data_IF_995262982428
#
_entry.id   IF_995262982428
#
_cell.length_a   1.000
_cell.length_b   1.000
_cell.length_c   1.000
_cell.angle_alpha   90.00
_cell.angle_beta   90.00
_cell.angle_gamma   90.00
#
_symmetry.space_group_name_H-M   'P 1'
#
loop_
_entity.id
_entity.type
_entity.pdbx_description
1 polymer ?
#
# COMPACT_ATOMS: atom_id res chain seq x y z
N UNK A 1 -22.16 -7.53 5.19
CA UNK A 1 -22.25 -8.10 4.11
C UNK A 1 -21.86 -9.92 4.36
N UNK A 2 -22.94 -10.31 4.06
CA UNK A 2 -21.91 -12.00 4.33
C UNK A 2 -21.08 -12.25 3.50
N UNK A 3 -19.61 -12.25 4.02
CA UNK A 3 -18.73 -12.88 2.89
C UNK A 3 -19.35 -14.40 2.48
N UNK A 4 -19.28 -13.68 1.40
CA UNK A 4 -19.77 -15.67 0.23
C UNK A 4 -18.13 -16.44 0.70
N UNK A 5 -18.35 -17.54 0.55
CA UNK A 5 -17.11 -17.87 0.33
C UNK A 5 -16.43 -17.89 -0.55
N UNK A 6 -15.00 -18.61 -0.91
CA UNK A 6 -14.19 -18.32 -1.86
C UNK A 6 -14.30 -19.29 -3.15
N UNK A 7 -15.91 -19.67 -2.79
CA UNK A 7 -16.17 -20.08 -4.70
C UNK A 7 -17.05 -19.02 -5.43
N UNK A 8 -16.63 -17.80 -5.03
CA UNK A 8 -17.34 -16.92 -6.42
C UNK A 8 -16.30 -17.30 -7.36
N UNK A 9 -17.39 -16.92 -8.53
CA UNK A 9 -16.60 -16.48 -9.52
C UNK A 9 -17.58 -15.01 -10.08
N UNK A 10 -16.32 -14.86 -10.59
CA UNK A 10 -16.16 -13.45 -11.88
C UNK A 10 -16.85 -13.21 -12.64
N UNK A 11 -18.04 -12.49 -13.00
CA UNK A 11 -18.86 -12.52 -14.28
C UNK A 11 -17.77 -11.87 -15.44
N UNK A 12 -18.01 -12.80 -16.49
CA UNK A 12 -17.20 -12.63 -17.36
C UNK A 12 -17.93 -11.56 -18.52
N UNK A 13 -18.83 -10.97 -18.18
CA UNK A 13 -19.62 -9.64 -18.92
C UNK A 13 -19.85 -8.72 -17.85
N UNK A 14 -19.71 -7.59 -18.16
CA UNK A 14 -19.87 -6.00 -17.65
C UNK A 14 -18.92 -5.73 -16.91
N UNK A 15 -17.47 -5.61 -17.60
CA UNK A 15 -16.22 -5.42 -17.12
C UNK A 15 -15.97 -3.90 -17.72
N UNK A 16 -16.75 -4.15 -18.95
CA UNK A 16 -16.81 -2.92 -19.39
C UNK A 16 -16.81 -1.46 -19.14
N UNK A 17 -17.23 -1.54 -17.92
CA UNK A 17 -17.21 0.01 -17.53
C UNK A 17 -16.27 0.83 -17.07
N UNK A 18 -16.47 1.86 -17.58
CA UNK A 18 -15.93 3.26 -17.46
C UNK A 18 -15.74 4.25 -16.34
N UNK A 19 -14.35 3.66 -15.62
CA UNK A 19 -14.29 4.66 -14.49
C UNK A 19 -13.83 6.85 -14.83
N UNK A 20 -15.08 7.12 -14.78
CA UNK A 20 -15.00 8.53 -14.95
C UNK A 20 -14.01 9.47 -14.22
N UNK A 21 -14.06 9.30 -13.12
CA UNK A 21 -12.59 9.63 -11.85
C UNK A 21 -11.55 9.28 -12.13
N UNK A 22 -11.45 7.81 -12.28
CA UNK A 22 -9.55 8.17 -12.22
C UNK A 22 -9.33 8.85 -13.44
N UNK A 23 -9.77 8.52 -14.51
CA UNK A 23 -9.92 8.72 -16.01
C UNK A 23 -9.48 10.08 -15.99
N UNK A 24 -10.44 11.47 -15.12
CA UNK A 24 -10.50 12.56 -15.32
C UNK A 24 -8.81 12.80 -14.86
N UNK A 25 -8.42 12.32 -13.29
CA UNK A 25 -7.30 12.49 -12.53
C UNK A 25 -6.28 11.99 -13.36
N UNK A 26 -6.22 10.92 -14.35
CA UNK A 26 -5.17 10.72 -15.31
C UNK A 26 -5.23 11.49 -16.33
N UNK A 27 -5.68 11.96 -16.77
CA UNK A 27 -5.71 12.91 -17.94
C UNK A 27 -5.23 14.29 -17.54
N UNK A 28 -5.30 15.06 -16.59
CA UNK A 28 -4.95 15.73 -15.91
C UNK A 28 -3.57 15.63 -15.01
N UNK A 29 -3.11 14.70 -14.79
CA UNK A 29 -1.84 14.27 -14.32
C UNK A 29 -0.85 14.36 -15.79
N UNK A 30 -1.18 14.03 -16.54
CA UNK A 30 -1.43 13.34 -18.28
C UNK A 30 -0.61 14.90 -19.33
N UNK A 31 -1.59 15.59 -19.05
CA UNK A 31 -1.66 17.10 -19.16
C UNK A 31 -0.27 17.58 -18.64
N UNK A 32 0.44 17.45 -18.00
CA UNK A 32 1.96 18.08 -17.57
C UNK A 32 2.86 17.29 -18.05
N UNK A 33 2.82 16.50 -19.02
CA UNK A 33 4.04 16.11 -19.90
C UNK A 33 4.09 16.10 -21.46
N UNK A 34 4.93 16.16 -21.94
CA UNK A 34 4.56 15.95 -23.69
C UNK A 34 3.82 14.63 -23.73
N UNK A 35 3.11 14.60 -25.02
CA UNK A 35 2.46 13.37 -25.31
C UNK A 35 3.47 12.30 -25.49
N UNK A 36 4.29 12.46 -26.31
CA UNK A 36 5.26 11.52 -26.81
C UNK A 36 6.40 11.33 -26.19
N UNK A 37 6.61 11.84 -24.59
CA UNK A 37 7.57 11.51 -23.63
C UNK A 37 6.45 10.63 -22.98
N UNK A 38 5.28 10.94 -22.95
CA UNK A 38 4.43 9.79 -22.25
C UNK A 38 4.08 8.71 -22.43
N UNK A 39 3.92 8.93 -23.55
CA UNK A 39 3.61 7.44 -24.78
C UNK A 39 5.08 5.98 -24.27
N UNK A 40 5.95 6.58 -24.52
CA UNK A 40 7.07 6.42 -24.53
C UNK A 40 7.54 5.66 -22.93
N UNK A 41 7.01 6.35 -22.32
CA UNK A 41 7.24 5.72 -20.59
C UNK A 41 6.12 4.94 -20.34
N UNK A 42 4.85 4.87 -20.82
CA UNK A 42 3.84 4.42 -20.79
C UNK A 42 4.34 2.82 -21.42
N UNK A 43 4.74 2.51 -23.01
CA UNK A 43 5.19 1.76 -23.47
C UNK A 43 6.53 1.05 -22.73
N UNK A 44 7.15 1.96 -22.35
CA UNK A 44 8.22 0.86 -21.02
C UNK A 44 7.99 0.03 -19.97
N UNK A 45 6.89 0.96 -19.85
CA UNK A 45 6.17 0.57 -18.33
C UNK A 45 5.44 -1.04 -18.80
N UNK A 46 5.34 -0.92 -19.98
CA UNK A 46 3.84 -1.96 -20.43
C UNK A 46 4.92 -2.86 -20.82
N UNK A 47 6.07 -2.97 -21.21
CA UNK A 47 7.00 -4.05 -21.81
C UNK A 47 7.45 -4.68 -20.85
N UNK A 48 8.29 -3.96 -19.38
CA UNK A 48 8.27 -4.47 -17.96
C UNK A 48 7.33 -5.03 -17.46
N UNK A 49 6.27 -5.00 -17.31
CA UNK A 49 5.15 -5.68 -16.96
C UNK A 49 4.97 -7.12 -17.67
N UNK A 50 5.42 -7.09 -19.37
CA UNK A 50 5.11 -8.18 -20.33
C UNK A 50 6.36 -8.94 -19.40
N UNK A 51 7.76 -8.46 -19.72
CA UNK A 51 8.60 -9.27 -19.06
C UNK A 51 8.50 -10.04 -18.42
N UNK A 52 8.29 -9.22 -16.84
CA UNK A 52 7.86 -9.77 -15.60
C UNK A 52 6.90 -11.11 -15.77
N UNK A 53 5.74 -10.38 -16.52
CA UNK A 53 5.29 -12.23 -16.63
C UNK A 53 5.41 -13.40 -17.33
N UNK A 54 6.93 -12.92 -18.59
CA UNK A 54 7.33 -13.81 -19.21
C UNK A 54 8.31 -14.76 -17.84
N UNK A 55 9.14 -13.72 -16.33
CA UNK A 55 9.82 -14.60 -15.47
C UNK A 55 8.47 -14.93 -14.72
N UNK A 56 7.53 -14.89 -14.30
CA UNK A 56 6.74 -15.42 -13.22
C UNK A 56 6.45 -16.89 -13.72
N UNK A 57 6.24 -16.57 -15.20
CA UNK A 57 6.18 -17.87 -15.96
C UNK A 57 6.77 -19.36 -15.68
N UNK A 58 8.08 -19.12 -15.44
CA UNK A 58 9.25 -19.67 -14.98
C UNK A 58 9.12 -19.97 -13.81
N UNK A 59 8.22 -19.33 -12.90
CA UNK A 59 8.56 -19.63 -11.13
C UNK A 59 9.63 -18.31 -10.69
N UNK A 60 10.20 -17.56 -11.80
CA UNK A 60 11.05 -16.86 -11.05
C UNK A 60 10.45 -15.38 -10.96
N UNK A 61 11.28 -14.14 -9.62
CA UNK A 61 10.72 -13.31 -8.97
C UNK A 61 11.17 -12.11 -10.32
N UNK A 62 10.26 -10.96 -10.58
CA UNK A 62 10.40 -9.92 -11.49
C UNK A 62 9.80 -8.94 -10.52
N UNK A 63 9.96 -7.53 -10.66
CA UNK A 63 9.23 -6.39 -10.67
C UNK A 63 8.20 -5.93 -11.19
N UNK A 64 6.87 -5.49 -11.55
CA UNK A 64 6.19 -5.27 -12.44
C UNK A 64 7.02 -3.70 -13.28
N UNK A 65 7.07 -2.99 -12.38
CA UNK A 65 7.37 -1.68 -12.55
C UNK A 65 8.91 -1.11 -11.74
N UNK A 66 9.36 0.22 -12.87
CA UNK A 66 10.44 0.69 -12.25
C UNK A 66 10.23 1.55 -11.14
N UNK A 67 10.68 1.31 -10.09
CA UNK A 67 10.88 2.24 -9.21
C UNK A 67 11.24 3.75 -9.05
N UNK A 68 12.49 3.78 -10.65
CA UNK A 68 12.56 5.33 -10.88
C UNK A 68 11.47 5.77 -11.48
N UNK A 69 10.31 5.72 -12.24
CA UNK A 69 9.34 5.84 -12.91
C UNK A 69 8.32 5.53 -12.32
N UNK A 70 7.94 5.72 -11.10
CA UNK A 70 6.61 5.47 -10.32
C UNK A 70 5.23 6.09 -11.05
N UNK A 71 5.92 7.10 -11.78
CA UNK A 71 4.67 8.30 -12.44
C UNK A 71 3.72 7.33 -13.85
N UNK A 72 5.06 7.07 -14.27
CA UNK A 72 3.98 5.82 -15.21
C UNK A 72 3.50 4.63 -15.34
N UNK A 73 4.01 4.22 -14.24
CA UNK A 73 3.43 3.08 -13.70
C UNK A 73 1.89 3.32 -12.85
N UNK A 74 1.78 4.74 -12.41
CA UNK A 74 0.25 5.11 -11.45
C UNK A 74 -0.11 5.18 -12.79
N UNK A 75 0.01 6.13 -13.68
CA UNK A 75 -1.09 6.24 -15.10
C UNK A 75 -1.03 4.93 -15.74
N UNK A 76 -0.47 4.48 -16.14
CA UNK A 76 -0.57 3.19 -16.55
C UNK A 76 -1.55 1.92 -16.01
N UNK A 77 -1.83 2.04 -14.58
CA UNK A 77 -2.80 1.32 -13.42
C UNK A 77 -3.84 2.04 -13.87
N UNK A 78 -4.07 3.08 -13.44
CA UNK A 78 -5.28 4.49 -14.02
C UNK A 78 -5.75 3.89 -14.76
N UNK A 79 -4.74 4.40 -16.44
CA UNK A 79 -5.81 4.34 -17.67
C UNK A 79 -6.18 2.75 -17.72
N UNK A 80 -5.62 1.67 -17.42
CA UNK A 80 -6.33 0.39 -17.72
C UNK A 80 -6.99 0.10 -16.61
N UNK A 81 -7.48 0.60 -14.79
CA UNK A 81 -8.00 0.34 -14.51
C UNK A 81 -9.50 1.24 -14.76
N UNK A 82 -9.60 2.26 -15.55
CA UNK A 82 -10.55 2.89 -15.81
C UNK A 82 -10.66 2.98 -17.49
N UNK A 83 -10.49 2.32 -17.76
CA UNK A 83 -10.54 1.33 -19.29
C UNK A 83 -9.89 -0.02 -19.94
N UNK A 84 -10.48 -0.44 -20.29
CA UNK A 84 -9.78 -1.95 -20.59
C UNK A 84 -9.69 -3.17 -19.96
N UNK A 85 -8.90 -2.24 -18.64
CA UNK A 85 -8.35 -3.21 -17.73
C UNK A 85 -7.19 -4.23 -17.91
N UNK A 86 -6.29 -4.20 -19.35
CA UNK A 86 -5.48 -5.16 -20.08
C UNK A 86 -4.30 -5.20 -19.07
N UNK A 87 -3.67 -3.92 -18.68
CA UNK A 87 -2.30 -3.76 -18.10
C UNK A 87 -2.68 -3.60 -16.28
N UNK A 88 -3.69 -3.87 -15.72
CA UNK A 88 -3.70 -4.06 -14.43
C UNK A 88 -2.77 -4.91 -13.59
N UNK A 89 -2.39 -4.35 -12.58
CA UNK A 89 -2.05 -5.75 -11.54
C UNK A 89 -2.92 -5.22 -10.23
N UNK A 90 -3.96 -6.21 -10.12
CA UNK A 90 -5.09 -6.06 -9.43
C UNK A 90 -4.34 -5.68 -7.66
N UNK A 91 -3.57 -6.43 -6.97
CA UNK A 91 -2.83 -6.35 -5.80
C UNK A 91 -2.21 -5.18 -5.45
N UNK A 92 -2.15 -3.93 -6.49
CA UNK A 92 -1.63 -2.70 -6.81
C UNK A 92 -2.56 -1.71 -6.83
N UNK A 93 -3.94 -2.09 -6.92
CA UNK A 93 -4.63 -1.43 -7.54
C UNK A 93 -5.20 -0.36 -6.19
N UNK A 94 -5.49 -1.16 -4.63
CA UNK A 94 -5.82 -0.44 -3.53
C UNK A 94 -4.21 0.95 -2.97
N UNK A 95 -3.68 1.00 -3.69
CA UNK A 95 -2.96 1.72 -3.53
C UNK A 95 -2.59 3.11 -4.55
N UNK A 96 -3.65 2.95 -5.82
CA UNK A 96 -3.56 3.65 -6.56
C UNK A 96 -4.95 4.06 -7.02
N UNK A 97 -5.82 3.72 -7.15
CA UNK A 97 -7.36 4.08 -7.90
C UNK A 97 -7.72 4.81 -6.97
N UNK A 98 -8.02 4.76 -5.68
CA UNK A 98 -8.63 5.18 -4.38
C UNK A 98 -8.53 7.06 -4.56
N UNK A 99 -6.83 6.60 -4.48
CA UNK A 99 -6.49 8.03 -4.34
C UNK A 99 -6.88 8.96 -5.71
N UNK A 100 -6.35 8.20 -7.00
CA UNK A 100 -7.28 9.16 -8.42
C UNK A 100 -8.49 9.44 -8.19
N UNK A 101 -9.02 8.16 -8.01
CA UNK A 101 -10.78 8.78 -7.56
C UNK A 101 -11.27 9.78 -7.01
N UNK A 102 -10.34 9.98 -5.94
CA UNK A 102 -10.50 11.15 -5.06
C UNK A 102 -10.16 12.27 -5.56
N UNK A 103 -8.71 12.76 -6.32
CA UNK A 103 -8.56 13.55 -7.58
C UNK A 103 -9.46 13.85 -8.38
N UNK A 104 -10.01 12.74 -9.06
CA UNK A 104 -10.82 12.66 -9.79
C UNK A 104 -12.14 13.48 -9.93
N UNK A 105 -12.81 13.19 -8.80
CA UNK A 105 -13.95 13.35 -8.08
C UNK A 105 -14.09 14.96 -8.19
N UNK A 106 -12.62 15.05 -7.12
CA UNK A 106 -12.55 17.29 -6.63
C UNK A 106 -12.05 17.62 -8.14
N UNK A 107 -12.02 17.29 -8.85
CA UNK A 107 -10.38 17.56 -9.97
C UNK A 107 -10.75 19.20 -10.01
N UNK A 108 -12.02 19.56 -10.58
CA UNK A 108 -12.29 21.10 -10.31
C UNK A 108 -11.76 22.03 -8.81
N UNK A 109 -11.63 21.46 -7.77
CA UNK A 109 -10.97 22.04 -6.63
C UNK A 109 -9.71 21.92 -6.59
N UNK A 110 -9.31 21.00 -6.85
CA UNK A 110 -7.70 20.70 -6.78
C UNK A 110 -6.98 21.59 -7.56
N UNK A 111 -7.83 21.67 -8.82
CA UNK A 111 -7.53 22.97 -9.82
C UNK A 111 -7.45 24.75 -9.39
N UNK A 112 -8.35 24.58 -8.27
CA UNK A 112 -8.59 26.08 -8.16
C UNK A 112 -7.73 26.02 -6.28
N UNK A 113 -7.32 25.48 -6.13
CA UNK A 113 -5.76 25.63 -5.13
C UNK A 113 -4.40 26.20 -5.49
N UNK A 114 -3.90 27.07 -5.18
CA UNK A 114 -2.53 28.02 -6.05
C UNK A 114 -2.13 26.87 -5.70
N UNK A 115 -1.17 26.67 -6.79
CA UNK A 115 0.50 26.07 -6.60
C UNK A 115 0.26 24.20 -7.06
N UNK A 116 -1.20 24.00 -6.47
CA UNK A 116 -1.53 22.28 -7.05
C UNK A 116 -1.24 21.73 -7.92
N UNK A 117 -1.31 22.56 -9.88
CA UNK A 117 -0.79 22.14 -10.65
C UNK A 117 0.95 22.34 -11.13
N UNK A 118 1.49 22.97 -10.64
CA UNK A 118 2.72 23.35 -10.16
C UNK A 118 3.16 21.88 -9.59
N UNK A 119 2.83 21.74 -8.30
CA UNK A 119 2.98 20.70 -7.26
C UNK A 119 2.64 18.75 -8.39
N UNK A 120 1.70 18.79 -9.00
CA UNK A 120 1.25 18.26 -9.91
C UNK A 120 2.39 17.62 -10.82
N UNK A 121 2.46 18.69 -11.34
CA UNK A 121 3.88 18.40 -12.56
C UNK A 121 5.12 18.26 -12.53
N UNK A 122 5.70 18.94 -11.19
CA UNK A 122 6.85 18.31 -10.92
C UNK A 122 6.58 16.89 -10.11
N UNK A 123 5.74 16.57 -9.47
CA UNK A 123 5.85 15.03 -9.63
C UNK A 123 5.92 14.14 -10.98
N UNK A 124 4.69 14.61 -11.99
CA UNK A 124 5.19 13.93 -13.38
C UNK A 124 6.27 14.18 -13.71
N UNK A 125 6.69 15.02 -13.81
CA UNK A 125 8.32 15.39 -14.53
C UNK A 125 9.60 15.12 -13.56
N UNK A 126 10.07 15.67 -12.62
CA UNK A 126 11.13 15.91 -11.85
C UNK A 126 11.21 15.00 -10.63
N UNK A 127 10.20 14.77 -10.34
CA UNK A 127 9.76 13.77 -9.10
C UNK A 127 9.13 12.52 -9.05
N UNK A 128 9.20 12.07 -10.37
CA UNK A 128 8.57 10.95 -11.14
C UNK A 128 8.95 9.79 -9.93
N UNK A 129 9.48 9.34 -9.17
CA UNK A 129 10.64 8.28 -8.22
C UNK A 129 9.45 8.86 -6.95
N UNK A 130 8.54 9.95 -6.76
CA UNK A 130 8.62 10.39 -5.23
C UNK A 130 7.03 10.86 -5.59
N UNK A 131 6.27 9.87 -5.79
CA UNK A 131 4.71 10.07 -6.27
C UNK A 131 3.70 9.90 -5.63
N UNK A 132 3.90 8.89 -4.01
CA UNK A 132 2.77 9.03 -3.19
C UNK A 132 3.20 9.75 -2.17
N UNK A 133 4.90 10.60 -1.88
CA UNK A 133 4.29 11.91 -1.44
C UNK A 133 3.96 13.01 -1.86
N UNK A 134 3.61 12.99 -3.28
CA UNK A 134 3.03 14.31 -4.15
C UNK A 134 1.47 13.93 -4.09
N UNK A 135 0.76 12.86 -4.39
CA UNK A 135 -0.12 12.60 -3.89
C UNK A 135 -1.21 13.05 -2.47
N UNK A 136 -0.12 12.43 -1.45
CA UNK A 136 -0.75 12.52 -0.02
C UNK A 136 -0.62 14.05 -0.04
N UNK A 137 0.38 15.04 -0.54
CA UNK A 137 0.15 16.26 -0.23
C UNK A 137 -0.91 17.01 -0.79
N UNK A 138 -1.31 16.64 -2.17
CA UNK A 138 -2.45 16.78 -2.94
C UNK A 138 -3.49 16.67 -1.90
N UNK A 139 -3.98 15.63 -2.11
CA UNK A 139 -4.94 14.89 -0.95
C UNK A 139 -4.93 16.27 0.71
N UNK A 140 -4.25 16.11 1.36
CA UNK A 140 -4.13 17.00 2.32
C UNK A 140 -4.71 18.42 2.06
N UNK A 141 -3.87 18.80 0.78
CA UNK A 141 -4.71 20.34 0.37
C UNK A 141 -5.65 20.41 0.25
N UNK A 142 -6.62 18.96 -0.56
CA UNK A 142 -8.01 18.86 -0.72
C UNK A 142 -8.68 18.98 0.55
N UNK A 143 -8.26 18.48 1.18
CA UNK A 143 -9.25 17.95 2.60
C UNK A 143 -9.34 19.70 3.45
N UNK A 144 -8.21 20.56 3.49
CA UNK A 144 -8.26 21.36 3.88
C UNK A 144 -9.27 22.33 3.23
N UNK A 145 -9.25 22.24 1.37
CA UNK A 145 -10.32 23.08 1.33
C UNK A 145 -11.67 22.81 0.97
N UNK A 146 -11.68 21.43 1.37
CA UNK A 146 -13.18 20.20 1.41
C UNK A 146 -13.72 20.81 2.58
N UNK A 147 -12.85 21.30 3.66
CA UNK A 147 -13.26 22.00 5.23
C UNK A 147 -13.19 23.54 5.05
N UNK A 148 -13.80 24.20 4.01
CA UNK A 148 -13.89 25.59 3.79
C UNK A 148 -12.55 26.52 4.41
N UNK A 149 -11.33 26.09 3.92
CA UNK A 149 -10.16 26.74 4.16
C UNK A 149 -9.58 26.94 3.09
N UNK A 150 -9.30 28.38 2.92
CA UNK A 150 -8.52 28.79 1.87
C UNK A 150 -6.90 28.39 1.60
N UNK A 151 -6.87 27.26 0.79
CA UNK A 151 -5.89 26.53 0.94
C UNK A 151 -4.69 26.78 -0.54
N UNK A 152 -3.20 27.18 0.03
CA UNK A 152 -2.03 27.41 -0.91
C UNK A 152 -1.19 26.73 -0.78
N UNK A 153 -0.71 25.97 -2.12
CA UNK A 153 0.93 25.50 -1.95
C UNK A 153 2.02 26.56 -2.15
N UNK A 154 2.75 25.92 -1.11
CA UNK A 154 4.17 27.08 -0.74
C UNK A 154 5.00 27.01 -1.72
N UNK A 155 5.85 27.52 -2.22
CA UNK A 155 6.68 27.42 -3.63
C UNK A 155 7.85 27.26 -2.36
N UNK A 156 9.03 26.01 -3.16
CA UNK A 156 9.92 25.70 -2.97
C UNK A 156 10.59 26.23 -3.75
N UNK A 157 11.84 27.22 -2.55
CA UNK A 157 13.00 28.01 -3.44
C UNK A 157 14.01 26.77 -3.00
N UNK A 158 14.78 26.77 -4.10
CA UNK A 158 15.95 26.08 -4.10
C UNK A 158 17.40 26.83 -3.34
N UNK A 159 18.01 26.40 -2.50
CA UNK A 159 18.64 27.19 -1.48
C UNK A 159 18.13 28.05 -0.62
N UNK A 160 16.99 28.19 -0.05
CA UNK A 160 16.39 28.99 0.20
C UNK A 160 15.44 28.67 1.42
N UNK A 161 15.44 29.03 2.61
CA UNK A 161 14.52 28.56 4.00
C UNK A 161 13.89 27.59 3.99
N UNK A 162 13.94 26.40 4.99
CA UNK A 162 12.87 25.49 4.89
C UNK A 162 11.55 26.03 5.57
N UNK A 163 10.38 25.63 4.55
CA UNK A 163 9.19 26.17 4.33
C UNK A 163 8.53 24.62 4.47
N UNK A 164 7.13 25.55 5.17
CA UNK A 164 6.11 24.32 5.22
C UNK A 164 5.34 23.84 3.87
N UNK A 165 4.56 23.11 3.36
CA UNK A 165 4.25 22.83 2.04
C UNK A 165 2.91 23.41 1.41
N UNK A 166 1.94 23.89 3.06
CA UNK A 166 0.86 24.62 2.57
C UNK A 166 0.90 26.01 3.33
N UNK A 167 0.08 26.72 2.90
CA UNK A 167 -0.65 27.68 4.05
C UNK A 167 -1.93 27.65 4.36
N UNK A 168 -2.64 27.62 4.93
CA UNK A 168 -4.14 27.21 5.34
C UNK A 168 -4.74 28.31 6.14
N UNK A 169 -5.95 29.21 5.34
CA UNK A 169 -6.74 30.26 6.17
C UNK A 169 -8.31 30.33 6.21
N UNK A 170 -8.67 30.87 7.18
CA UNK A 170 -10.00 31.51 7.17
C UNK A 170 -9.90 32.38 8.34
N UNK A 171 -11.20 33.32 7.74
CA UNK A 171 -11.13 34.78 9.21
C UNK A 171 -10.73 34.78 10.21
N UNK A 172 -9.68 35.09 10.72
CA UNK A 172 -9.01 35.54 11.75
C UNK A 172 -7.72 34.44 12.33
N UNK A 173 -7.47 32.95 11.49
CA UNK A 173 -7.32 32.26 11.51
C UNK A 173 -6.39 31.33 10.26
N UNK A 174 -4.90 31.20 10.49
CA UNK A 174 -3.64 31.14 9.97
C UNK A 174 -3.26 29.91 10.69
N UNK A 175 -2.67 29.04 9.23
CA UNK A 175 -1.95 27.46 9.82
C UNK A 175 -0.93 27.10 8.65
N UNK A 176 0.38 27.07 9.28
CA UNK A 176 1.00 26.34 8.37
C UNK A 176 0.64 24.51 8.34
N UNK A 177 1.23 24.08 7.33
CA UNK A 177 1.02 22.73 6.99
C UNK A 177 2.41 22.27 6.43
N UNK A 178 2.69 21.27 7.45
CA UNK A 178 3.88 20.21 6.81
C UNK A 178 3.10 19.09 6.76
N UNK A 179 3.58 18.03 5.50
CA UNK A 179 3.51 16.79 5.24
C UNK A 179 3.82 15.83 4.97
N UNK A 180 4.34 14.29 5.87
CA UNK A 180 5.29 13.62 5.60
C UNK A 180 4.36 12.05 5.18
N UNK A 181 4.37 11.87 4.33
CA UNK A 181 4.66 10.42 3.42
C UNK A 181 5.11 9.05 3.87
N UNK A 182 4.71 8.15 5.56
CA UNK A 182 5.51 7.20 5.92
C UNK A 182 5.51 5.99 5.26
N UNK A 183 5.90 5.50 4.01
CA UNK A 183 6.33 4.20 3.41
C UNK A 183 6.37 3.26 4.65
N UNK A 184 6.88 1.73 4.45
CA UNK A 184 7.02 0.66 4.77
C UNK A 184 8.17 1.18 5.40
N UNK A 185 8.86 0.76 7.13
CA UNK A 185 9.87 0.86 7.42
C UNK A 185 11.30 0.28 6.67
N UNK A 186 12.91 0.87 6.48
CA UNK A 186 13.59 -0.10 5.70
C UNK A 186 14.04 -1.22 6.45
N UNK A 187 13.15 -1.60 8.54
CA UNK A 187 13.49 -3.02 8.57
C UNK A 187 12.05 -3.64 8.15
N UNK A 188 11.13 -3.07 7.75
CA UNK A 188 9.54 -4.29 7.35
C UNK A 188 10.28 -4.42 6.06
N UNK A 189 10.75 -3.86 5.35
CA UNK A 189 11.28 -3.94 3.60
C UNK A 189 12.26 -4.87 4.21
N UNK A 190 13.52 -4.88 5.17
CA UNK A 190 14.40 -5.90 5.31
C UNK A 190 13.56 -7.45 5.49
N UNK A 191 12.37 -7.36 6.63
CA UNK A 191 11.78 -8.18 7.21
C UNK A 191 11.32 -9.17 6.29
N UNK A 192 10.42 -8.83 5.46
CA UNK A 192 10.09 -9.10 4.38
C UNK A 192 10.86 -9.92 2.98
N UNK A 193 12.06 -8.97 2.97
CA UNK A 193 12.90 -9.95 2.42
C UNK A 193 13.66 -10.76 2.80
N UNK A 194 13.69 -11.46 3.91
CA UNK A 194 14.34 -12.59 4.56
C UNK A 194 13.34 -13.41 4.71
N UNK A 195 12.03 -13.18 4.91
CA UNK A 195 10.69 -13.62 4.60
C UNK A 195 10.77 -14.77 3.35
N UNK A 196 11.06 -13.58 2.12
CA UNK A 196 10.57 -14.55 0.76
C UNK A 196 12.24 -15.55 0.49
N UNK A 197 13.34 -15.20 1.28
CA UNK A 197 14.39 -15.55 1.03
C UNK A 197 14.24 -16.89 1.98
N UNK A 198 13.35 -17.18 2.95
CA UNK A 198 12.90 -18.17 3.62
C UNK A 198 12.51 -19.32 3.03
N UNK A 199 11.17 -18.42 1.69
CA UNK A 199 10.51 -19.35 1.26
C UNK A 199 10.83 -19.67 -0.06
N UNK A 200 12.13 -18.82 -0.62
CA UNK A 200 12.62 -19.10 -1.90
C UNK A 200 12.97 -20.89 -2.13
N UNK A 201 13.69 -21.17 -0.78
CA UNK A 201 14.54 -22.70 -0.82
C UNK A 201 12.79 -23.88 -0.76
N UNK A 202 11.82 -23.30 -0.23
CA UNK A 202 10.80 -24.49 -0.06
C UNK A 202 9.96 -24.50 -1.47
N UNK A 203 9.73 -23.30 -2.13
CA UNK A 203 9.16 -23.42 -3.58
C UNK A 203 10.16 -24.56 -4.84
N UNK A 204 11.73 -24.21 -4.42
CA UNK A 204 12.53 -25.07 -5.21
C UNK A 204 12.56 -26.55 -4.73
N UNK A 205 11.96 -27.06 -3.62
CA UNK A 205 11.85 -28.37 -2.69
C UNK A 205 10.26 -28.51 -3.08
N UNK A 206 9.61 -28.10 -3.54
CA UNK A 206 7.91 -28.59 -4.33
C UNK A 206 8.57 -28.43 -5.45
N UNK A 207 9.16 -27.57 -6.34
CA UNK A 207 9.57 -27.85 -7.89
C UNK A 207 9.71 -29.23 -8.07
N UNK A 208 10.84 -29.60 -7.49
CA UNK A 208 11.85 -30.38 -7.72
C UNK A 208 11.05 -32.17 -7.42
N UNK A 209 10.49 -31.84 -6.25
CA UNK A 209 9.61 -33.17 -6.16
C UNK A 209 8.00 -33.33 -6.73
N UNK A 210 8.08 -32.25 -7.74
CA UNK A 210 6.51 -32.15 -8.46
C UNK A 210 5.44 -32.29 -7.32
N UNK A 211 5.48 -31.49 -6.22
CA UNK A 211 4.63 -31.62 -4.87
C UNK A 211 3.98 -30.61 -4.83
N UNK A 212 3.07 -30.01 -4.82
CA UNK A 212 2.30 -28.44 -4.45
C UNK A 212 2.34 -28.60 -2.86
N UNK A 213 2.88 -27.60 -2.30
CA UNK A 213 2.84 -27.29 -0.59
C UNK A 213 2.12 -25.99 -0.68
N UNK A 214 1.13 -25.96 0.79
CA UNK A 214 0.58 -24.50 1.11
C UNK A 214 1.39 -24.85 2.57
N UNK A 215 1.79 -23.86 3.07
CA UNK A 215 2.67 -23.43 4.31
C UNK A 215 2.61 -22.79 4.97
N UNK A 216 2.75 -22.79 5.96
CA UNK A 216 2.16 -21.24 7.08
C UNK A 216 2.84 -21.63 8.32
N UNK A 217 3.49 -20.15 8.93
CA UNK A 217 4.20 -20.31 9.66
C UNK A 217 4.33 -19.02 10.35
N UNK A 218 4.62 -19.17 11.88
CA UNK A 218 4.73 -18.18 12.66
C UNK A 218 6.59 -18.10 13.10
N UNK A 219 6.88 -17.30 12.52
CA UNK A 219 8.79 -16.82 12.83
C UNK A 219 8.51 -16.27 14.67
N UNK A 220 8.95 -17.27 15.54
CA UNK A 220 9.61 -16.79 16.79
C UNK A 220 10.61 -15.81 16.89
N UNK A 221 11.32 -16.46 16.09
CA UNK A 221 13.09 -15.88 16.28
C UNK A 221 13.00 -14.33 14.75
N UNK A 222 13.55 -13.64 14.99
CA UNK A 222 13.86 -12.26 13.80
C UNK A 222 14.70 -13.00 12.75
N UNK A 223 13.56 -12.59 11.85
CA UNK A 223 14.15 -13.41 10.50
C UNK A 223 15.20 -13.34 9.75
N UNK A 224 15.75 -12.43 10.09
CA UNK A 224 17.58 -12.05 9.50
C UNK A 224 18.63 -12.87 10.43
N UNK A 225 18.08 -13.82 11.21
CA UNK A 225 19.06 -14.64 12.33
C UNK A 225 18.20 -16.02 11.88
N UNK A 226 17.29 -16.11 11.12
CA UNK A 226 17.08 -17.56 10.74
C UNK A 226 18.07 -18.24 9.54
N UNK A 227 18.49 -19.52 9.71
CA UNK A 227 19.15 -19.88 8.80
C UNK A 227 18.42 -20.38 7.19
N UNK A 228 19.17 -19.74 6.34
CA UNK A 228 18.39 -19.88 5.19
C UNK A 228 17.94 -21.31 4.91
N UNK A 229 18.02 -22.39 5.03
CA UNK A 229 18.05 -23.92 5.21
C UNK A 229 16.94 -24.15 6.17
N UNK A 230 16.68 -23.62 7.15
CA UNK A 230 15.52 -23.98 8.27
C UNK A 230 14.22 -24.40 7.72
N UNK A 231 13.59 -23.28 6.76
CA UNK A 231 12.27 -23.82 6.26
C UNK A 231 12.06 -24.88 5.70
N UNK A 232 13.33 -25.05 4.59
CA UNK A 232 13.60 -25.88 3.44
C UNK A 232 13.44 -27.30 4.39
N UNK A 233 13.98 -27.50 5.23
CA UNK A 233 14.54 -28.52 6.45
C UNK A 233 12.91 -29.03 7.10
N UNK A 234 12.37 -28.15 7.91
CA UNK A 234 11.03 -28.03 8.59
C UNK A 234 10.18 -28.74 7.46
N UNK A 235 10.34 -28.38 6.18
CA UNK A 235 9.09 -29.02 5.19
C UNK A 235 9.62 -30.45 4.71
N UNK A 236 11.04 -30.67 4.92
CA UNK A 236 11.47 -31.40 4.49
C UNK A 236 10.66 -32.58 5.56
N UNK A 237 11.12 -32.88 6.53
CA UNK A 237 10.96 -33.47 8.17
C UNK A 237 9.33 -33.38 8.15
N UNK A 238 8.53 -32.50 7.78
CA UNK A 238 6.98 -32.38 7.88
C UNK A 238 6.00 -33.58 6.26
N UNK A 239 7.38 -33.81 5.56
CA UNK A 239 6.65 -34.60 4.67
C UNK A 239 6.85 -35.52 4.42
N UNK A 240 7.77 -36.20 5.60
CA UNK A 240 8.05 -38.16 6.13
C UNK A 240 7.38 -38.41 7.42
N UNK A 241 6.83 -36.86 8.10
CA UNK A 241 6.38 -37.26 9.61
C UNK A 241 5.11 -36.22 9.81
N UNK A 242 4.83 -35.81 11.20
CA UNK A 242 4.06 -34.81 11.26
C UNK A 242 3.80 -33.42 10.58
N UNK A 243 3.11 -33.15 10.05
CA UNK A 243 2.63 -32.15 9.10
C UNK A 243 2.55 -30.77 9.76
N UNK A 244 2.83 -30.94 11.10
CA UNK A 244 3.18 -29.55 12.05
C UNK A 244 4.27 -29.74 12.71
N UNK A 245 4.88 -28.76 12.73
CA UNK A 245 5.87 -28.43 13.90
C UNK A 245 6.03 -27.35 15.29
N UNK A 246 6.53 -27.37 16.05
CA UNK A 246 6.59 -26.39 17.24
C UNK A 246 8.06 -26.22 17.71
N UNK A 247 8.60 -25.46 17.38
CA UNK A 247 9.95 -25.57 18.46
C UNK A 247 10.82 -23.63 18.92
N UNK A 248 11.65 -23.67 19.20
CA UNK A 248 12.28 -22.26 19.29
C UNK A 248 11.89 -21.57 18.42
N UNK A 249 12.62 -21.82 16.87
CA UNK A 249 12.51 -20.90 15.94
C UNK A 249 10.97 -20.34 15.20
N UNK A 250 10.04 -21.40 15.14
CA UNK A 250 9.06 -21.08 14.94
C UNK A 250 7.62 -21.98 15.14
N UNK A 251 6.56 -21.75 15.14
CA UNK A 251 5.64 -22.65 14.74
C UNK A 251 4.83 -22.81 13.38
N UNK A 252 5.03 -23.87 12.76
CA UNK A 252 4.61 -24.14 11.65
C UNK A 252 3.52 -25.38 10.92
N UNK A 253 2.66 -25.58 9.92
CA UNK A 253 2.17 -26.13 9.47
C UNK A 253 2.45 -26.83 7.23
N UNK A 254 2.67 -27.45 7.43
CA UNK A 254 2.44 -28.49 5.89
C UNK A 254 0.69 -28.55 5.18
N UNK A 255 0.65 -27.82 4.69
CA UNK A 255 -0.73 -28.96 3.55
C UNK A 255 -0.96 -29.04 2.32
N UNK A 256 -1.78 -29.38 2.14
CA UNK A 256 -1.78 -29.77 0.13
C UNK A 256 -2.79 -28.49 0.24
N UNK A 257 -2.93 -27.97 -1.05
CA UNK A 257 -3.50 -26.82 -1.45
C UNK A 257 -4.88 -27.47 -2.05
N UNK A 258 -5.95 -26.53 -1.59
CA UNK A 258 -7.45 -27.09 -1.63
C UNK A 258 -7.83 -26.74 -3.82
N UNK A 259 -7.44 -28.17 -3.78
CA UNK A 259 -7.47 -28.33 -5.18
C UNK A 259 -8.87 -28.19 -5.99
N UNK A 260 -9.75 -28.55 -4.90
CA UNK A 260 -11.43 -28.69 -5.43
C UNK A 260 -11.38 -27.35 -5.62
N UNK A 261 -11.48 -26.16 -4.81
CA UNK A 261 -11.73 -24.90 -4.81
C UNK A 261 -11.06 -24.58 -6.01
N UNK A 262 -9.40 -24.61 -6.25
CA UNK A 262 -8.96 -24.13 -7.40
C UNK A 262 -9.65 -24.54 -8.65
N UNK A 263 -10.19 -25.96 -8.84
CA UNK A 263 -10.10 -26.48 -10.13
C UNK A 263 -11.68 -25.75 -10.03
N UNK A 264 -12.49 -25.55 -9.10
CA UNK A 264 -13.95 -24.93 -9.22
C UNK A 264 -14.53 -23.96 -9.48
N UNK A 265 -13.52 -22.78 -9.55
CA UNK A 265 -13.20 -21.21 -9.68
C UNK A 265 -13.07 -21.60 -11.17
N UNK A 266 -11.72 -22.02 -11.50
CA UNK A 266 -10.43 -22.02 -12.68
C UNK A 266 -11.09 -22.24 -13.70
N UNK A 267 -11.90 -23.38 -13.79
CA UNK A 267 -12.91 -24.00 -14.84
C UNK A 267 -13.96 -23.02 -15.64
N UNK A 268 -14.20 -21.59 -14.89
CA UNK A 268 -15.05 -20.54 -15.17
C UNK A 268 -14.43 -19.07 -15.22
N UNK A 269 -13.23 -19.22 -14.65
CA UNK A 269 -12.44 -17.75 -14.44
C UNK A 269 -11.30 -17.93 -14.52
N UNK A 270 -11.05 -16.73 -15.01
CA UNK A 270 -8.74 -16.63 -14.80
C UNK A 270 -8.66 -15.95 -13.79
N UNK A 271 -7.44 -16.50 -13.41
CA UNK A 271 -7.21 -15.96 -11.92
C UNK A 271 -5.79 -15.02 -12.23
N UNK A 272 -5.59 -13.89 -11.50
CA UNK A 272 -4.27 -12.74 -11.53
C UNK A 272 -3.03 -14.20 -10.69
N UNK A 273 -1.82 -13.76 -11.36
CA UNK A 273 -1.02 -14.97 -11.28
C UNK A 273 -0.12 -14.69 -10.19
N UNK A 274 -0.44 -15.35 -9.00
CA UNK A 274 0.02 -14.91 -7.26
C UNK A 274 -0.55 -14.09 -6.71
N UNK A 275 -1.88 -13.41 -7.08
CA UNK A 275 -2.75 -12.45 -6.36
C UNK A 275 -3.46 -13.20 -5.00
N UNK A 276 -3.54 -12.14 -4.23
CA UNK A 276 -4.32 -12.64 -3.23
C UNK A 276 -5.65 -13.46 -3.14
N UNK A 277 -5.78 -13.79 -4.74
CA UNK A 277 -7.49 -14.20 -5.04
C UNK A 277 -6.47 -15.79 -5.30
N UNK A 278 -5.63 -16.03 -5.63
CA UNK A 278 -4.95 -17.01 -6.02
C UNK A 278 -4.37 -17.79 -5.33
N UNK A 279 -3.99 -17.05 -4.25
CA UNK A 279 -3.29 -17.70 -2.39
C UNK A 279 -4.39 -18.33 -1.65
N UNK A 280 -5.83 -17.32 -1.61
CA UNK A 280 -7.09 -17.87 -1.01
C UNK A 280 -7.15 -19.13 -1.74
N UNK A 281 -7.52 -19.39 -2.81
CA UNK A 281 -7.90 -20.66 -3.86
C UNK A 281 -7.29 -21.84 -3.29
N UNK A 282 -5.54 -21.43 -3.65
CA UNK A 282 -4.96 -22.40 -3.24
C UNK A 282 -4.51 -22.99 -1.37
N UNK A 283 -4.70 -21.63 -0.41
CA UNK A 283 -4.60 -22.23 1.36
C UNK A 283 -6.14 -22.38 1.43
N UNK A 284 -7.36 -22.18 0.60
CA UNK A 284 -8.40 -22.14 1.66
C UNK A 284 -9.05 -20.88 1.86
N UNK A 285 -8.39 -20.02 2.39
CA UNK A 285 -8.21 -18.41 3.05
C UNK A 285 -6.99 -17.46 2.65
N UNK A 286 -7.27 -16.16 2.60
CA UNK A 286 -6.27 -14.96 2.52
C UNK A 286 -6.09 -14.52 3.84
N UNK A 287 -5.01 -14.22 4.12
CA UNK A 287 -4.46 -13.26 5.64
C UNK A 287 -3.79 -11.86 5.44
N UNK A 288 -4.79 -11.02 5.57
CA UNK A 288 -4.21 -9.53 4.58
C UNK A 288 -3.10 -8.97 5.90
N UNK A 289 -2.98 -10.15 7.04
CA UNK A 289 -2.05 -9.23 8.27
C UNK A 289 -0.63 -10.24 7.99
N UNK A 290 -0.55 -11.46 7.18
CA UNK A 290 0.09 -11.82 6.93
C UNK A 290 0.94 -11.64 5.67
N UNK A 291 2.77 -11.91 5.45
CA UNK A 291 3.03 -11.70 4.19
C UNK A 291 3.03 -13.06 3.33
N UNK A 292 2.59 -12.95 1.89
CA UNK A 292 2.74 -14.31 1.31
C UNK A 292 4.04 -14.60 0.40
N UNK A 293 4.43 -15.25 -0.10
CA UNK A 293 5.26 -15.98 -1.05
C UNK A 293 4.61 -17.02 -2.13
N UNK A 294 4.69 -16.82 -3.18
CA UNK A 294 3.84 -17.84 -4.03
C UNK A 294 4.93 -18.30 -5.53
N UNK A 295 4.52 -19.20 -5.66
CA UNK A 295 5.39 -19.87 -7.02
C UNK A 295 4.47 -20.96 -7.40
N UNK A 296 4.39 -21.02 -9.15
CA UNK A 296 3.63 -22.03 -9.12
C UNK A 296 3.95 -22.62 -11.14
N UNK A 297 3.74 -23.45 -11.38
CA UNK A 297 3.07 -23.89 -12.73
C UNK A 297 1.73 -23.43 -13.14
N UNK A 298 1.81 -22.63 -14.27
CA UNK A 298 0.25 -22.47 -14.66
C UNK A 298 0.46 -22.24 -16.40
N UNK A 299 -0.96 -22.42 -16.74
CA UNK A 299 -1.24 -21.64 -18.16
C UNK A 299 -1.91 -20.39 -18.26
N UNK A 300 -1.50 -19.38 -19.08
CA UNK A 300 -1.70 -18.29 -19.71
C UNK A 300 -3.50 -18.27 -19.74
N UNK A 301 -4.25 -17.02 -19.67
CA UNK A 301 -5.54 -17.21 -20.29
C UNK A 301 -5.16 -16.72 -21.66
N UNK A 302 -6.07 -17.02 -22.81
CA UNK A 302 -6.13 -16.37 -24.10
C UNK A 302 -6.43 -14.56 -23.81
N UNK A 303 -5.46 -13.98 -24.42
CA UNK A 303 -5.89 -12.38 -24.35
C UNK A 303 -5.53 -12.04 -23.16
N UNK A 304 -5.41 -12.71 -21.88
CA UNK A 304 -4.66 -12.54 -20.70
C UNK A 304 -3.39 -12.47 -19.60
N UNK A 305 -1.92 -11.95 -20.73
CA UNK A 305 -1.21 -12.84 -20.23
C UNK A 305 -0.65 -12.75 -18.94
N UNK A 306 -1.11 -12.20 -17.92
CA UNK A 306 -0.91 -12.34 -16.27
C UNK A 306 -2.26 -13.30 -16.09
N UNK A 307 -2.87 -13.42 -16.32
CA UNK A 307 -4.04 -14.43 -15.51
C UNK A 307 -3.82 -15.77 -16.24
N UNK A 308 -4.54 -16.70 -15.25
CA UNK A 308 -4.11 -18.27 -15.41
C UNK A 308 -5.31 -18.82 -15.66
N UNK A 309 -5.75 -19.17 -16.56
CA UNK A 309 -6.64 -20.18 -17.23
C UNK A 309 -6.51 -21.86 -16.65
N UNK A 310 -5.39 -22.13 -16.22
CA UNK A 310 -5.13 -23.22 -15.57
C UNK A 310 -3.90 -23.21 -14.28
N UNK A 311 -3.88 -23.82 -13.40
CA UNK A 311 -3.07 -24.14 -12.18
C UNK A 311 -2.68 -25.84 -11.95
N UNK A 312 -1.12 -25.91 -12.75
CA UNK A 312 -0.66 -27.42 -12.88
C UNK A 312 0.10 -27.88 -11.22
N UNK A 313 0.77 -26.56 -10.64
CA UNK A 313 1.35 -26.82 -9.32
C UNK A 313 1.44 -25.50 -8.94
N UNK A 314 1.61 -25.98 -7.48
CA UNK A 314 1.50 -24.35 -6.68
C UNK A 314 2.35 -24.62 -5.64
N UNK A 315 3.28 -23.28 -4.92
CA UNK A 315 3.97 -23.70 -3.54
C UNK A 315 3.81 -22.07 -2.90
N UNK A 316 3.10 -22.69 -1.17
CA UNK A 316 2.52 -21.05 -1.26
C UNK A 316 3.71 -21.10 0.16
N UNK A 317 4.00 -19.63 0.39
CA UNK A 317 4.19 -19.79 2.16
C UNK A 317 3.71 -18.47 2.12
N UNK A 318 3.06 -18.54 3.69
CA UNK A 318 2.39 -17.90 4.06
C UNK A 318 3.10 -17.50 5.61
N UNK A 319 3.57 -16.04 5.61
CA UNK A 319 4.21 -15.48 7.50
C UNK A 319 3.93 -14.77 8.08
N UNK A 320 4.24 -15.04 9.45
CA UNK A 320 4.09 -13.78 10.38
C UNK A 320 5.00 -13.55 11.02
N UNK A 321 5.43 -12.56 11.85
CA UNK A 321 6.05 -12.36 12.81
C UNK A 321 5.80 -11.67 13.76
N UNK A 322 6.03 -13.23 14.86
CA UNK A 322 5.97 -12.90 16.57
C UNK A 322 7.07 -12.01 17.43
N UNK A 323 8.41 -12.36 17.04
CA UNK A 323 9.16 -11.33 17.42
C UNK A 323 9.35 -10.37 18.62
N UNK A 324 9.02 -9.83 19.60
CA UNK A 324 9.00 -8.77 20.70
C UNK A 324 9.66 -7.86 19.66
N UNK A 325 11.27 -8.27 19.19
CA UNK A 325 11.85 -7.03 18.72
C UNK A 325 10.90 -6.38 17.62
N UNK A 326 10.94 -7.22 16.23
CA UNK A 326 9.96 -7.11 15.09
C UNK A 326 9.03 -6.25 15.42
N UNK A 327 7.92 -6.30 16.65
CA UNK A 327 6.89 -5.58 16.86
C UNK A 327 7.12 -4.06 17.25
N UNK A 328 8.20 -4.05 18.20
CA UNK A 328 8.88 -2.94 18.54
C UNK A 328 9.38 -1.87 17.15
N UNK A 329 10.14 -2.77 16.74
CA UNK A 329 10.70 -2.42 15.48
C UNK A 329 9.88 -1.57 14.19
N UNK A 330 8.40 -2.67 14.30
CA UNK A 330 7.72 -1.98 12.92
C UNK A 330 6.92 -0.73 13.60
N UNK A 331 6.59 -0.91 15.16
CA UNK A 331 6.01 -0.21 15.31
C UNK A 331 6.94 1.55 16.10
N UNK A 332 7.74 1.94 14.45
CA UNK A 332 8.03 3.46 14.98
C UNK A 332 7.02 3.97 14.77
N UNK A 333 7.39 5.50 15.95
CA UNK A 333 6.63 6.44 15.99
C UNK A 333 7.39 7.69 15.21
N UNK A 334 6.50 8.77 15.56
CA UNK A 334 6.80 10.07 14.84
C UNK A 334 8.12 11.02 15.40
N UNK A 335 7.88 10.09 16.45
CA UNK A 335 9.13 11.55 17.12
C UNK A 335 10.22 11.78 16.46
N UNK A 336 10.87 11.59 15.66
CA UNK A 336 12.26 12.07 14.73
C UNK A 336 11.54 12.35 13.60
N UNK A 337 10.81 11.84 13.14
CA UNK A 337 9.58 12.74 11.83
C UNK A 337 9.06 14.28 12.27
N UNK A 338 8.59 14.35 13.64
CA UNK A 338 8.43 15.49 14.01
C UNK A 338 9.39 17.29 14.30
N UNK A 339 10.24 15.89 14.70
CA UNK A 339 11.60 17.18 15.10
C UNK A 339 12.13 17.47 13.89
N UNK A 340 12.08 16.40 12.93
CA UNK A 340 12.63 17.17 11.46
C UNK A 340 11.51 18.28 10.34
N UNK A 341 10.33 17.92 10.76
CA UNK A 341 9.41 18.79 10.31
C UNK A 341 8.66 20.03 11.28
N UNK A 342 9.48 20.05 12.27
CA UNK A 342 9.11 21.51 13.09
C UNK A 342 10.23 22.49 12.52
N UNK A 343 11.03 22.06 12.24
CA UNK A 343 11.88 22.85 10.92
C UNK A 343 11.79 23.38 10.22
N UNK A 344 10.53 23.22 9.88
CA UNK A 344 10.09 23.64 8.46
C UNK A 344 9.04 24.55 8.81
N UNK A 345 8.17 24.42 9.96
CA UNK A 345 6.96 25.14 10.22
C UNK A 345 7.38 26.87 10.91
N UNK A 346 6.86 27.69 10.50
CA UNK A 346 6.97 29.00 11.11
C UNK A 346 6.96 29.56 12.46
N UNK A 347 7.54 30.33 13.02
CA UNK A 347 7.29 31.14 14.06
C UNK A 347 6.08 31.46 14.33
N UNK A 348 5.58 32.46 13.40
CA UNK A 348 4.66 33.59 13.04
C UNK A 348 3.45 33.11 13.63
N UNK A 349 3.24 32.10 13.21
CA UNK A 349 1.52 31.09 13.12
C UNK A 349 1.50 29.92 13.39
N UNK A 350 0.12 29.25 14.40
CA UNK A 350 0.10 27.47 14.20
C UNK A 350 0.59 26.83 13.35
N UNK A 351 1.24 26.03 13.26
CA UNK A 351 1.88 24.85 12.78
C UNK A 351 1.18 23.64 12.85
N UNK A 352 0.66 22.54 12.02
CA UNK A 352 0.23 21.08 11.88
C UNK A 352 1.18 20.39 10.90
N UNK A 353 1.29 19.02 11.19
CA UNK A 353 2.05 17.93 10.45
C UNK A 353 1.25 17.33 10.73
N UNK A 354 0.58 16.79 9.35
CA UNK A 354 -0.02 15.50 8.67
C UNK A 354 1.01 14.52 8.25
N UNK A 355 1.19 12.87 8.97
CA UNK A 355 1.85 11.91 8.86
C UNK A 355 0.93 10.88 8.70
N UNK A 356 1.25 10.74 6.87
CA UNK A 356 0.42 9.64 6.20
C UNK A 356 0.96 7.99 6.09
N UNK A 357 0.73 7.37 7.45
CA UNK A 357 0.97 5.94 7.45
C UNK A 357 -0.05 4.84 6.66
N UNK A 358 0.88 4.12 6.31
CA UNK A 358 0.49 2.67 5.53
C UNK A 358 0.33 1.64 6.76
N UNK A 359 -1.09 1.33 7.11
CA UNK A 359 -0.83 -0.12 7.83
C UNK A 359 -0.71 -1.46 7.40
N UNK A 360 0.50 -2.16 6.90
CA UNK A 360 0.96 -3.16 6.56
C UNK A 360 1.47 -4.06 7.58
N UNK A 361 1.92 -3.65 9.00
CA UNK A 361 2.58 -4.33 9.32
C UNK A 361 1.55 -5.41 11.02
N UNK A 362 0.00 -5.51 10.60
CA UNK A 362 -0.36 -6.16 11.47
C UNK A 362 -1.08 -5.24 12.69
N UNK A 363 -2.62 -5.55 13.04
CA UNK A 363 -2.95 -4.70 14.00
C UNK A 363 -2.75 -4.95 15.23
N UNK A 364 -1.50 -5.27 15.88
CA UNK A 364 -1.00 -5.31 16.71
C UNK A 364 0.15 -4.20 17.02
N UNK A 365 1.06 -4.12 15.94
CA UNK A 365 2.04 -3.39 15.52
C UNK A 365 1.64 -1.39 15.46
N UNK A 366 -0.07 -2.07 14.57
CA UNK A 366 -0.23 -0.29 14.24
C UNK A 366 -1.18 0.01 16.09
N UNK A 367 -1.35 -0.78 16.63
CA UNK A 367 -1.93 -0.54 18.30
C UNK A 367 -0.74 0.13 18.94
N UNK A 368 0.53 -0.60 18.97
CA UNK A 368 1.35 0.00 19.64
C UNK A 368 2.12 1.53 18.73
N UNK A 369 1.87 1.55 17.57
CA UNK A 369 2.15 2.61 17.09
C UNK A 369 1.56 4.01 17.44
N UNK A 370 -0.02 3.32 17.66
CA UNK A 370 -0.87 4.88 18.29
C UNK A 370 -0.28 4.62 19.64
N UNK A 371 -0.20 3.83 20.61
CA UNK A 371 0.16 4.22 22.15
C UNK A 371 1.45 4.50 22.05
N UNK A 372 2.11 4.81 21.39
CA UNK A 372 3.56 5.39 21.52
C UNK A 372 3.37 6.41 21.10
N UNK A 373 2.88 6.71 19.91
CA UNK A 373 2.63 8.07 19.31
C UNK A 373 1.95 9.40 20.22
N UNK A 374 0.79 8.70 21.03
CA UNK A 374 0.10 9.46 21.89
C UNK A 374 1.23 9.58 23.35
N UNK A 375 1.61 8.68 23.84
CA UNK A 375 2.81 9.25 24.92
C UNK A 375 3.99 10.73 24.18
N UNK A 376 4.48 10.14 23.20
CA UNK A 376 5.60 10.80 22.03
C UNK A 376 4.74 12.39 22.15
N UNK A 377 3.85 12.84 21.68
CA UNK A 377 3.00 13.95 21.48
C UNK A 377 3.53 14.78 22.90
N UNK A 378 2.49 14.24 23.68
CA UNK A 378 2.24 14.73 24.76
C UNK A 378 3.62 14.87 25.54
N UNK A 379 4.68 14.47 25.35
CA UNK A 379 6.40 14.61 25.97
C UNK A 379 7.01 14.90 25.32
N UNK A 380 6.51 15.65 23.88
CA UNK A 380 7.63 16.60 23.07
C UNK A 380 7.31 17.52 23.49
N UNK A 381 8.52 18.02 23.73
CA UNK A 381 8.93 19.67 24.19
C UNK A 381 9.54 20.56 22.90
N UNK A 382 8.35 20.83 21.91
CA UNK A 382 8.59 21.41 20.86
C UNK A 382 9.72 23.43 20.42
N UNK A 383 10.45 22.99 20.10
CA UNK A 383 11.43 24.09 19.81
C UNK A 383 10.89 25.53 19.70
N UNK A 384 10.02 25.18 18.24
CA UNK A 384 9.11 25.95 17.49
C UNK A 384 7.51 25.71 18.24
N UNK A 385 6.84 26.68 19.35
CA UNK A 385 6.00 27.20 20.61
C UNK A 385 5.12 27.13 19.78
N UNK A 386 5.15 26.92 18.35
CA UNK A 386 3.76 27.28 17.27
C UNK A 386 3.59 25.79 17.20
N UNK A 387 3.92 24.79 17.11
CA UNK A 387 4.13 23.66 16.51
C UNK A 387 2.77 22.88 17.54
N UNK A 388 1.74 22.89 17.25
CA UNK A 388 0.50 22.90 17.86
C UNK A 388 -0.34 21.15 17.94
N UNK A 389 0.09 20.42 16.68
CA UNK A 389 -0.96 19.19 16.16
C UNK A 389 -0.29 18.57 15.13
N UNK A 390 -0.56 17.23 15.58
CA UNK A 390 -0.04 15.89 14.36
C UNK A 390 -1.24 15.42 14.36
N UNK A 391 -1.58 15.35 12.69
CA UNK A 391 -2.49 14.21 12.76
C UNK A 391 -1.94 13.05 11.82
N UNK A 392 -1.85 11.73 12.20
CA UNK A 392 -2.04 10.16 11.63
C UNK A 392 -3.05 10.45 10.96
N UNK A 393 -2.65 10.26 9.33
CA UNK A 393 -3.39 9.99 8.33
C UNK A 393 -3.48 8.50 8.52
N UNK A 394 -3.85 6.82 8.63
CA UNK A 394 -3.60 5.77 8.22
C UNK A 394 -4.36 5.38 7.14
N UNK A 395 -3.85 4.65 6.21
CA UNK A 395 -4.36 3.68 5.21
C UNK A 395 -3.80 2.71 5.22
N UNK A 396 -4.98 1.43 5.36
CA UNK A 396 -4.94 0.13 5.14
C UNK A 396 -5.92 -0.08 3.88
N UNK A 397 -4.77 0.01 2.60
CA UNK A 397 -4.95 -0.79 1.39
C UNK A 397 -5.17 -2.18 1.67
N UNK A 398 -6.32 -2.87 1.44
CA UNK A 398 -6.50 -4.31 1.30
C UNK A 398 -6.33 -4.90 0.32
N UNK A 399 -6.03 -6.04 0.02
CA UNK A 399 -6.38 -6.84 -0.95
C UNK A 399 -7.36 -7.42 -0.74
N UNK A 400 -8.58 -7.29 -1.37
CA UNK A 400 -9.82 -7.83 -1.19
C UNK A 400 -9.93 -8.67 -2.00
N UNK A 401 -10.58 -10.36 -1.66
CA UNK A 401 -11.11 -10.77 -2.24
C UNK A 401 -12.19 -11.36 -2.04
N UNK A 402 -12.64 -9.87 -2.33
CA UNK A 402 -14.55 -10.49 -2.02
C UNK A 402 -14.65 -9.97 -3.43
N UNK A 403 -16.58 -11.08 -3.57
CA UNK A 403 -17.05 -10.84 -4.50
C UNK A 403 -17.31 -9.33 -5.04
N UNK A 404 -17.13 -8.64 -5.99
CA UNK A 404 -17.47 -7.69 -7.19
C UNK A 404 -16.51 -6.26 -6.27
N UNK A 405 -15.73 -6.57 -5.58
CA UNK A 405 -14.86 -5.81 -5.14
C UNK A 405 -12.94 -5.78 -5.73
N UNK A 406 -12.81 -4.56 -6.13
CA UNK A 406 -11.78 -4.56 -7.09
C UNK A 406 -10.77 -4.32 -5.99
N UNK A 407 -10.86 -3.18 -5.24
CA UNK A 407 -9.80 -2.85 -4.31
C UNK A 407 -10.55 -2.41 -2.81
N UNK A 408 -10.25 -2.51 -1.70
CA UNK A 408 -10.81 -1.76 -0.74
C UNK A 408 -9.34 -0.97 0.25
N UNK A 409 -9.62 0.02 0.55
CA UNK A 409 -9.26 0.82 1.69
C UNK A 409 -10.08 1.37 3.00
N UNK A 410 -9.49 1.06 3.74
CA UNK A 410 -9.46 1.51 4.85
C UNK A 410 -8.40 2.69 5.67
N UNK A 411 -9.78 3.58 5.79
CA UNK A 411 -8.71 5.26 5.98
C UNK A 411 -9.40 5.42 7.43
N UNK A 412 -8.38 6.07 8.82
CA UNK A 412 -8.38 6.51 9.63
C UNK A 412 -7.61 7.55 10.04
N UNK A 413 -8.14 8.77 11.01
CA UNK A 413 -7.02 10.05 11.47
C UNK A 413 -7.54 9.86 12.57
N UNK A 414 -5.96 9.88 13.57
CA UNK A 414 -6.12 10.49 14.82
C UNK A 414 -5.11 11.87 15.00
N UNK A 415 -5.71 12.92 15.94
CA UNK A 415 -4.86 13.72 16.11
C UNK A 415 -4.01 13.72 17.43
N UNK A 416 -2.80 14.13 17.87
CA UNK A 416 -2.05 14.25 18.17
C UNK A 416 -1.89 15.47 18.93
N UNK A 417 -2.11 16.00 19.62
CA UNK A 417 -1.06 17.39 20.84
C UNK A 417 -0.40 17.24 21.25
N UNK A 418 0.51 18.07 20.41
CA UNK A 418 2.19 18.58 20.84
C UNK A 418 2.25 19.09 21.93
N UNK A 419 2.72 18.81 23.02
CA UNK A 419 2.51 19.46 24.14
C UNK A 419 1.73 20.22 24.83
N UNK A 420 1.74 20.74 25.61
CA UNK A 420 0.78 21.57 26.35
C UNK A 420 -0.01 23.37 25.98
N UNK A 421 -0.74 22.82 25.49
CA UNK A 421 -1.90 23.88 24.89
C UNK A 421 -3.02 23.97 24.82
N UNK A 422 -3.93 25.00 24.58
CA UNK A 422 -5.42 25.21 24.53
C UNK A 422 -5.83 25.25 22.84
N UNK A 423 -4.99 25.81 21.83
CA UNK A 423 -5.32 25.58 20.63
C UNK A 423 -6.42 24.29 20.38
N UNK A 424 -7.77 24.44 19.84
CA UNK A 424 -8.34 23.81 19.27
C UNK A 424 -7.40 22.95 17.91
N UNK A 425 -7.61 21.90 17.33
CA UNK A 425 -7.05 21.29 16.11
C UNK A 425 -8.05 22.36 14.89
N UNK A 426 -7.40 22.33 14.23
CA UNK A 426 -8.25 23.16 13.34
C UNK A 426 -9.08 22.25 11.95
N UNK A 427 -8.76 21.12 11.70
CA UNK A 427 -9.30 20.22 11.23
C UNK A 427 -9.91 19.10 11.69
N UNK A 428 -10.90 19.06 12.00
CA UNK A 428 -11.37 17.75 13.11
C UNK A 428 -11.97 16.98 11.62
N UNK A 429 -11.96 15.44 12.21
CA UNK A 429 -12.30 14.21 11.74
C UNK A 429 -12.72 14.15 9.69
N UNK A 430 -11.50 14.98 9.62
CA UNK A 430 -11.03 15.14 8.11
C UNK A 430 -10.77 13.26 8.00
N UNK A 431 -11.09 13.20 6.46
CA UNK A 431 -10.50 12.07 6.18
C UNK A 431 -9.85 12.51 4.42
N UNK A 432 -8.70 12.08 3.81
CA UNK A 432 -8.23 12.36 2.79
C UNK A 432 -8.61 11.56 1.46
N UNK A 433 -9.08 10.51 1.41
CA UNK A 433 -9.57 9.54 0.47
C UNK A 433 -11.00 9.28 0.67
N UNK A 434 -11.57 8.52 1.64
CA UNK A 434 -12.73 7.94 2.27
C UNK A 434 -13.41 9.61 2.64
N UNK A 435 -14.72 8.88 2.22
CA UNK A 435 -15.86 10.19 2.14
C UNK A 435 -16.57 10.28 3.45
N UNK A 436 -15.96 11.46 4.11
CA UNK A 436 -16.29 12.48 5.77
C UNK A 436 -17.64 11.41 6.30
N UNK A 437 -18.52 10.81 5.42
CA UNK A 437 -20.05 10.63 6.43
C UNK A 437 -19.54 9.12 6.38
N UNK A 438 -18.49 8.32 5.69
CA UNK A 438 -18.00 6.83 5.95
C UNK A 438 -17.18 7.00 7.29
N UNK A 439 -17.01 7.62 7.85
CA UNK A 439 -16.22 7.74 8.86
C UNK A 439 -16.64 7.17 10.17
N UNK A 440 -16.02 6.48 11.17
CA UNK A 440 -16.15 5.54 12.27
C UNK A 440 -15.77 6.57 13.12
N UNK A 441 -16.00 7.06 14.56
CA UNK A 441 -15.08 7.54 14.99
C UNK A 441 -14.50 6.49 15.92
N UNK A 442 -13.15 6.58 16.08
CA UNK A 442 -12.35 5.63 16.37
C UNK A 442 -11.22 5.13 15.80
N UNK A 443 -10.21 4.62 16.89
CA UNK A 443 -8.64 4.13 16.04
C UNK A 443 -9.34 2.75 15.68
N UNK A 444 -9.48 2.94 14.42
CA UNK A 444 -9.78 1.44 13.27
C UNK A 444 -8.26 1.07 12.74
N UNK A 445 -7.33 -0.03 13.70
CA UNK A 445 -6.38 -0.95 12.94
C UNK A 445 -6.84 -2.19 12.29
#
# INVERSE_FOLDING_TARGET
MTHEGPNWIAPREGQDWRDDEVLAAVDWLKGFVPRAEMERRLDAARARLTRAGELWRNGEGADAYDPADAAAWWILQGESFGDGREWTAPDMLARTVPYLTRLGRELDRIRAIPGAEERAERMMNGGRAAVEPAIYELLVALAWSRHGWTTTFVPEVRGGPRSPDLDVARPRRHWAVECKRVTRTAYAENERAHGLALASPVHRLSERLGRSFVVRVAYKAELQDIPADYLEARVAEALEGPLRWDDAVSAGRLTSPNWRLVREVMDRDDVYYGSSRMIELASGRYDDQADHSFSGRWRPAEGRPFYASTLYHCSVVTWISTAPQAQLLKAQHFRRLIADAEGQLPDDRPGVVHVGFETMNGRASERLRHLRNVVEARLYTPRNPRFRWVYGNYFAPERTTARMETWALNESMAPYRIGRHRTAWPLPDHMLVSDEDDSQPGVHF
#
